data_IF_921543723983
#
_entry.id   IF_921543723983
#
_cell.length_a   1.000
_cell.length_b   1.000
_cell.length_c   1.000
_cell.angle_alpha   90.00
_cell.angle_beta   90.00
_cell.angle_gamma   90.00
#
_symmetry.space_group_name_H-M   'P 1'
#
loop_
_entity.id
_entity.type
_entity.pdbx_description
1 polymer ?
#
# COMPACT_ATOMS: atom_id res chain seq x y z
N UNK A 1 39.76 -10.07 -18.25
CA UNK A 1 38.48 -10.18 -19.30
C UNK A 1 37.55 -10.81 -18.32
N UNK A 2 36.00 -10.49 -18.62
CA UNK A 2 34.93 -10.20 -18.39
C UNK A 2 33.67 -10.58 -19.24
N UNK A 3 33.07 -12.17 -19.06
CA UNK A 3 32.08 -12.50 -19.51
C UNK A 3 30.57 -11.93 -19.11
N UNK A 4 30.44 -11.14 -20.60
CA UNK A 4 28.95 -10.11 -19.98
C UNK A 4 28.11 -10.92 -19.92
N UNK A 5 27.89 -12.66 -21.05
CA UNK A 5 26.72 -13.07 -21.67
C UNK A 5 27.32 -14.90 -21.50
N UNK A 6 27.54 -15.07 -20.19
CA UNK A 6 27.93 -16.89 -20.32
C UNK A 6 26.93 -17.91 -21.52
N UNK A 7 25.90 -17.26 -21.62
CA UNK A 7 24.47 -18.01 -22.27
C UNK A 7 24.50 -17.98 -23.86
N UNK A 8 25.72 -16.93 -25.00
CA UNK A 8 25.68 -16.87 -25.92
C UNK A 8 26.83 -17.93 -26.66
N UNK A 9 25.99 -18.70 -27.90
CA UNK A 9 27.05 -19.36 -28.51
C UNK A 9 27.22 -18.51 -29.83
N UNK A 10 28.58 -18.05 -29.93
CA UNK A 10 30.51 -18.14 -28.84
C UNK A 10 29.89 -17.14 -27.72
N UNK A 11 30.79 -17.40 -27.21
CA UNK A 11 30.63 -16.38 -25.70
C UNK A 11 31.46 -14.72 -26.17
N UNK A 12 30.57 -13.84 -25.39
CA UNK A 12 31.39 -12.60 -25.73
C UNK A 12 31.73 -12.34 -24.85
N UNK A 13 33.31 -11.70 -24.92
CA UNK A 13 33.91 -11.17 -24.20
C UNK A 13 34.07 -10.29 -24.53
N UNK A 14 33.77 -9.06 -23.63
CA UNK A 14 33.84 -7.55 -23.80
C UNK A 14 35.21 -7.37 -22.95
N UNK A 15 36.12 -6.60 -23.50
CA UNK A 15 37.56 -5.65 -22.57
C UNK A 15 36.42 -4.66 -21.78
N UNK A 16 36.50 -5.05 -20.73
CA UNK A 16 36.02 -3.45 -20.13
C UNK A 16 36.79 -3.67 -18.38
N UNK A 17 36.84 -2.85 -17.57
CA UNK A 17 37.54 -2.99 -16.19
C UNK A 17 36.44 -3.29 -15.32
N UNK A 18 36.77 -4.34 -14.62
CA UNK A 18 35.32 -5.33 -13.95
C UNK A 18 35.20 -4.49 -12.40
N UNK A 19 36.38 -3.78 -12.32
CA UNK A 19 35.78 -3.04 -11.08
C UNK A 19 35.05 -1.93 -11.24
N UNK A 20 35.12 -1.09 -12.45
CA UNK A 20 34.00 0.12 -12.76
C UNK A 20 32.76 -0.62 -12.96
N UNK A 21 32.86 -1.76 -13.43
CA UNK A 21 31.22 -2.14 -13.84
C UNK A 21 30.65 -2.30 -12.79
N UNK A 22 31.44 -3.47 -11.59
CA UNK A 22 30.68 -3.23 -10.58
C UNK A 22 30.03 -2.02 -9.90
N UNK A 23 31.17 -1.11 -9.73
CA UNK A 23 31.07 0.09 -8.96
C UNK A 23 29.47 1.02 -9.47
N UNK A 24 29.51 0.82 -11.05
CA UNK A 24 28.42 1.48 -12.10
C UNK A 24 27.14 0.48 -11.59
N UNK A 25 27.15 -0.45 -11.34
CA UNK A 25 26.03 -1.68 -11.17
C UNK A 25 25.60 -1.41 -9.75
N UNK A 26 26.10 -1.13 -8.92
CA UNK A 26 26.08 -1.41 -7.19
C UNK A 26 25.57 0.48 -7.36
N UNK A 27 25.92 1.57 -7.64
CA UNK A 27 25.50 2.77 -7.84
C UNK A 27 24.14 2.50 -8.80
N UNK A 28 23.57 2.01 -9.86
CA UNK A 28 22.46 1.87 -10.68
C UNK A 28 21.50 1.00 -9.45
N UNK A 29 21.90 -0.45 -8.84
CA UNK A 29 21.19 -0.77 -8.13
C UNK A 29 20.92 0.04 -6.89
N UNK A 30 21.63 0.95 -6.48
CA UNK A 30 21.37 2.08 -4.75
C UNK A 30 20.62 2.90 -5.40
N UNK A 31 20.24 3.55 -6.71
CA UNK A 31 19.48 4.44 -7.21
C UNK A 31 18.35 3.69 -7.42
N UNK A 32 18.45 3.04 -8.13
CA UNK A 32 16.66 2.06 -8.64
C UNK A 32 16.11 1.90 -6.99
N UNK A 33 17.04 1.24 -6.27
CA UNK A 33 16.15 1.17 -4.84
C UNK A 33 15.93 2.63 -3.91
N UNK A 34 16.39 3.39 -4.05
CA UNK A 34 15.97 4.81 -3.85
C UNK A 34 15.07 5.36 -4.35
N UNK A 35 14.79 5.43 -5.71
CA UNK A 35 13.57 5.44 -6.67
C UNK A 35 12.68 4.68 -6.41
N UNK A 36 12.61 3.51 -6.22
CA UNK A 36 11.39 2.68 -5.83
C UNK A 36 10.65 3.35 -4.61
N UNK A 37 9.49 3.80 -5.25
CA UNK A 37 8.81 4.51 -3.35
C UNK A 37 7.88 2.87 -3.23
N UNK A 38 8.60 2.98 -1.47
CA UNK A 38 8.00 2.53 -1.31
C UNK A 38 6.47 1.98 -0.68
N UNK A 39 5.65 1.36 -1.12
CA UNK A 39 4.06 1.52 -1.00
C UNK A 39 3.95 0.90 0.31
N UNK A 40 4.22 1.59 1.25
CA UNK A 40 3.73 1.20 3.47
C UNK A 40 2.55 0.91 3.29
N UNK A 41 2.33 0.15 3.94
CA UNK A 41 0.73 -0.55 4.00
C UNK A 41 0.80 0.39 5.82
N UNK A 42 0.28 2.01 5.40
CA UNK A 42 -0.74 2.17 6.97
C UNK A 42 -1.61 1.96 7.51
N UNK A 43 -1.78 1.64 8.83
CA UNK A 43 -2.98 0.77 9.17
C UNK A 43 -4.28 2.35 10.26
N UNK A 44 -5.16 1.87 9.94
CA UNK A 44 -5.94 3.07 10.59
C UNK A 44 -7.24 2.19 11.77
N UNK A 45 -7.20 2.78 12.53
CA UNK A 45 -8.17 2.32 13.41
C UNK A 45 -9.40 2.86 13.93
N UNK A 46 -10.56 2.47 13.87
CA UNK A 46 -11.78 3.07 13.75
C UNK A 46 -12.42 2.17 15.32
N UNK A 47 -13.55 2.74 15.81
CA UNK A 47 -14.38 2.00 16.43
C UNK A 47 -15.62 2.13 15.92
N UNK A 48 -16.89 1.34 16.60
CA UNK A 48 -18.10 1.47 15.91
C UNK A 48 -19.00 2.35 16.34
N UNK A 49 -18.68 3.12 17.81
CA UNK A 49 -19.78 4.66 18.32
C UNK A 49 -18.31 5.91 17.89
N UNK A 50 -18.18 6.34 16.80
CA UNK A 50 -17.44 6.90 16.29
C UNK A 50 -18.14 8.45 16.08
N UNK A 51 -17.51 9.25 16.38
CA UNK A 51 -18.08 10.75 16.56
C UNK A 51 -17.93 11.44 15.27
N UNK A 52 -19.08 12.57 14.49
CA UNK A 52 -18.61 12.64 13.62
C UNK A 52 -17.46 13.42 12.96
N UNK A 53 -17.09 14.46 14.08
CA UNK A 53 -15.74 15.33 13.75
C UNK A 53 -14.49 14.42 14.03
N UNK A 54 -14.46 13.20 14.85
CA UNK A 54 -13.57 12.29 14.69
C UNK A 54 -13.59 11.34 13.44
N UNK A 55 -14.71 11.14 12.79
CA UNK A 55 -14.58 10.44 11.88
C UNK A 55 -14.23 11.19 10.48
N UNK A 56 -14.39 12.24 10.52
CA UNK A 56 -13.81 13.78 9.24
C UNK A 56 -12.62 13.24 9.58
N UNK A 57 -11.63 14.06 10.35
CA UNK A 57 -10.58 13.79 10.58
C UNK A 57 -9.71 12.45 10.62
N UNK A 58 -10.23 11.09 10.55
CA UNK A 58 -9.85 9.72 10.02
C UNK A 58 -9.90 9.60 8.73
N UNK A 59 -10.96 10.00 8.24
CA UNK A 59 -11.25 10.31 6.96
C UNK A 59 -10.06 10.81 5.91
N UNK A 60 -9.75 12.84 6.54
CA UNK A 60 -8.81 13.07 6.12
C UNK A 60 -7.17 12.43 5.87
N UNK A 61 -7.54 11.80 7.02
CA UNK A 61 -5.67 10.94 6.97
C UNK A 61 -5.58 9.88 6.38
N UNK A 62 -6.66 9.00 5.74
CA UNK A 62 -7.18 7.73 4.76
C UNK A 62 -6.48 8.54 3.65
N UNK A 63 -7.22 9.90 3.53
CA UNK A 63 -7.41 10.32 2.35
C UNK A 63 -5.85 10.99 1.99
N UNK A 64 -5.38 11.41 2.63
CA UNK A 64 -3.82 11.86 2.97
C UNK A 64 -2.84 10.74 2.46
N UNK A 65 -2.92 9.10 3.04
CA UNK A 65 -2.22 8.15 3.14
C UNK A 65 -2.32 8.31 1.74
N UNK A 66 -3.99 7.67 0.65
CA UNK A 66 -3.92 7.17 -0.58
C UNK A 66 -3.24 8.80 -1.52
N UNK A 67 -3.74 9.70 -1.14
CA UNK A 67 -2.72 10.75 -2.49
C UNK A 67 -0.94 10.51 -2.09
N UNK A 68 -0.68 10.09 -0.95
CA UNK A 68 0.76 9.56 -1.06
C UNK A 68 1.13 8.43 -1.95
N UNK A 69 0.51 7.42 -2.25
CA UNK A 69 0.72 5.96 -3.08
C UNK A 69 0.74 5.22 -1.93
N UNK A 70 0.46 5.25 -0.49
CA UNK A 70 0.59 4.37 0.57
C UNK A 70 -0.85 3.28 0.38
N UNK A 71 -0.58 1.86 0.65
CA UNK A 71 -2.42 1.65 1.15
C UNK A 71 -2.63 1.40 2.49
N UNK A 72 -3.86 1.76 2.60
CA UNK A 72 -4.82 2.08 4.25
C UNK A 72 -5.24 0.65 4.52
N UNK A 73 -5.11 -0.51 5.46
CA UNK A 73 -5.96 -1.04 6.19
C UNK A 73 -6.52 -0.41 7.22
N UNK A 74 -7.93 -0.11 7.18
CA UNK A 74 -9.27 -0.01 7.91
C UNK A 74 -9.24 -0.80 8.92
N UNK A 75 -9.06 -1.12 10.12
CA UNK A 75 -9.93 -2.35 10.95
C UNK A 75 -10.92 -1.53 12.47
N UNK A 76 -11.66 -1.64 12.72
CA UNK A 76 -12.48 -1.81 13.10
C UNK A 76 -12.88 -2.89 14.44
N UNK A 77 -12.25 -2.20 15.66
CA UNK A 77 -12.22 -3.42 16.57
C UNK A 77 -13.27 -3.56 17.25
N UNK A 78 -14.17 -4.54 17.86
CA UNK A 78 -15.45 -4.56 18.42
C UNK A 78 -15.28 -5.43 20.09
N UNK A 79 -15.67 -4.64 21.07
CA UNK A 79 -15.55 -4.99 22.16
C UNK A 79 -16.63 -5.49 22.43
N UNK A 80 -16.38 -6.72 23.08
CA UNK A 80 -17.58 -7.65 24.08
C UNK A 80 -19.06 -8.05 23.30
N UNK A 81 -20.48 -7.18 23.40
CA UNK A 81 -21.11 -7.68 23.31
C UNK A 81 -21.83 -7.41 21.49
N UNK A 82 -20.57 -6.10 21.73
CA UNK A 82 -20.60 -5.49 20.22
C UNK A 82 -20.00 -6.61 18.85
N UNK A 83 -19.48 -7.62 18.90
CA UNK A 83 -19.32 -8.57 18.08
C UNK A 83 -20.44 -9.09 17.20
N UNK A 84 -21.72 -9.00 18.05
CA UNK A 84 -23.26 -9.79 17.59
C UNK A 84 -23.75 -8.28 16.78
N UNK A 85 -23.13 -6.94 16.48
CA UNK A 85 -23.80 -5.95 15.41
C UNK A 85 -22.58 -6.40 14.44
N UNK A 86 -22.25 -7.04 13.50
CA UNK A 86 -20.82 -6.66 12.78
C UNK A 86 -21.48 -5.25 11.31
N UNK A 87 -22.76 -5.48 11.42
CA UNK A 87 -23.68 -4.49 10.19
C UNK A 87 -23.30 -3.11 10.69
N UNK A 88 -23.05 -2.46 11.94
CA UNK A 88 -22.68 -1.29 12.41
C UNK A 88 -21.69 -0.79 11.73
N UNK A 89 -20.21 -2.02 11.83
CA UNK A 89 -18.82 -1.48 11.56
C UNK A 89 -19.19 -1.89 9.86
N UNK A 90 -19.93 -2.60 9.28
CA UNK A 90 -19.92 -3.06 7.69
C UNK A 90 -20.33 -0.98 6.85
N UNK A 91 -21.66 -0.94 7.54
CA UNK A 91 -21.94 0.60 6.64
C UNK A 91 -21.03 1.33 7.00
N UNK A 92 -20.42 1.55 7.98
CA UNK A 92 -19.29 2.81 8.27
C UNK A 92 -17.92 2.51 7.39
N UNK A 93 -17.87 1.16 6.78
CA UNK A 93 -16.56 0.84 5.85
C UNK A 93 -17.50 0.90 4.43
N UNK A 94 -18.73 0.60 4.43
CA UNK A 94 -19.27 0.69 2.99
C UNK A 94 -19.85 2.94 2.72
N UNK A 95 -19.51 3.56 3.95
CA UNK A 95 -20.05 4.86 4.01
C UNK A 95 -18.74 5.62 3.84
N UNK A 96 -17.51 4.68 4.51
CA UNK A 96 -15.70 5.17 4.06
C UNK A 96 -15.48 5.10 2.71
N UNK A 97 -15.86 3.59 2.08
CA UNK A 97 -15.46 2.94 1.08
C UNK A 97 -16.14 4.16 0.13
N UNK A 98 -17.53 4.46 -0.16
CA UNK A 98 -17.89 5.67 -1.04
C UNK A 98 -17.19 6.83 -1.01
N UNK A 99 -17.58 7.26 0.98
CA UNK A 99 -16.37 8.84 0.56
C UNK A 99 -15.20 8.80 0.09
N UNK A 100 -14.45 8.05 -0.03
CA UNK A 100 -12.76 7.81 -0.54
C UNK A 100 -12.66 7.54 -2.20
N UNK A 101 -13.67 6.83 -2.81
CA UNK A 101 -13.89 6.75 -4.53
C UNK A 101 -13.02 7.32 -5.10
N UNK A 102 -13.22 8.79 -4.63
CA UNK A 102 -12.42 9.71 -5.61
C UNK A 102 -10.90 9.80 -5.34
N UNK A 103 -10.18 9.27 -4.53
CA UNK A 103 -8.58 8.98 -4.16
C UNK A 103 -8.09 7.79 -3.82
N UNK A 104 -9.24 6.67 -3.94
CA UNK A 104 -9.00 4.90 -3.35
C UNK A 104 -9.88 4.20 -3.87
N UNK A 105 -9.05 3.11 -3.96
CA UNK A 105 -10.28 1.99 -5.17
C UNK A 105 -10.15 0.78 -3.34
N UNK A 106 -11.33 0.14 -3.08
CA UNK A 106 -11.21 -1.15 -2.08
C UNK A 106 -10.73 -2.19 -3.06
N UNK A 107 -9.36 -2.42 -2.59
CA UNK A 107 -8.83 -3.64 -2.48
C UNK A 107 -9.44 -4.81 -1.80
N UNK A 108 -9.71 -4.90 -1.11
CA UNK A 108 -10.53 -5.87 -0.06
C UNK A 108 -11.69 -5.51 0.68
N UNK A 109 -12.57 -6.07 0.33
CA UNK A 109 -14.13 -5.87 0.48
C UNK A 109 -13.65 -5.96 2.39
N UNK A 110 -14.89 -5.31 2.97
CA UNK A 110 -15.23 -5.40 4.14
C UNK A 110 -14.74 -6.86 4.63
N UNK A 111 -14.15 -7.59 5.82
CA UNK A 111 -14.34 -8.37 6.41
C UNK A 111 -14.09 -9.03 7.42
N UNK A 112 -14.80 -9.65 7.94
CA UNK A 112 -14.93 -9.90 9.32
C UNK A 112 -13.32 -10.88 10.13
N UNK A 113 -12.93 -10.19 10.82
CA UNK A 113 -11.66 -11.48 11.41
C UNK A 113 -11.61 -11.62 13.16
N UNK A 114 -12.88 -12.42 13.65
CA UNK A 114 -12.88 -12.69 14.68
C UNK A 114 -13.36 -11.23 15.43
N UNK A 115 -12.72 -10.79 16.31
CA UNK A 115 -13.16 -9.11 17.15
C UNK A 115 -12.82 -8.35 16.22
N UNK A 116 -11.99 -8.07 14.98
CA UNK A 116 -11.64 -6.96 14.42
C UNK A 116 -12.61 -7.47 13.12
N UNK A 117 -12.72 -6.38 12.18
CA UNK A 117 -13.30 -6.06 10.62
C UNK A 117 -12.07 -5.15 10.15
N UNK A 118 -11.67 -5.67 8.60
CA UNK A 118 -10.59 -5.36 8.43
C UNK A 118 -11.13 -4.77 6.58
N UNK A 119 -11.06 -3.53 6.07
CA UNK A 119 -11.23 -3.71 5.08
C UNK A 119 -9.46 -2.95 4.44
N UNK A 120 -9.36 -3.05 3.10
CA UNK A 120 -7.72 -2.58 2.52
C UNK A 120 -8.44 -1.95 1.21
N UNK A 121 -8.00 0.06 1.20
CA UNK A 121 -7.69 0.59 0.47
C UNK A 121 -6.81 0.45 -0.02
N UNK A 122 -6.49 0.89 -1.24
CA UNK A 122 -5.49 1.08 -2.33
C UNK A 122 -5.69 2.84 -3.04
N UNK A 123 -4.76 3.24 -3.01
CA UNK A 123 -4.52 4.56 -3.94
C UNK A 123 -5.14 4.15 -5.13
N UNK A 124 -6.05 5.02 -5.61
CA UNK A 124 -6.19 5.28 -7.64
C UNK A 124 -4.95 5.51 -8.09
N UNK A 125 -4.09 4.16 -8.37
CA UNK A 125 -2.90 4.98 -9.56
C UNK A 125 -3.29 6.22 -10.27
N UNK A 126 -3.39 7.54 -9.76
CA UNK A 126 -3.01 8.72 -10.66
C UNK A 126 -2.05 7.80 -12.03
N UNK A 127 -2.22 7.35 -12.83
CA UNK A 127 -1.25 6.95 -13.65
C UNK A 127 -1.05 8.48 -14.54
N UNK A 128 0.52 8.62 -14.51
CA UNK A 128 0.89 9.26 -15.22
C UNK A 128 0.31 9.20 -17.11
N UNK A 129 -0.75 10.21 -16.76
CA UNK A 129 -0.69 10.48 -18.48
C UNK A 129 -0.04 11.48 -18.89
#
# INVERSE_FOLDING_TARGET
MVEVAPNAKPPVCKIMDYGKYKYEQAQKARESRKNQQQTVVKEQKFRPKIDEHDYQTKKANVERFLEKGNKVKVTIMFRGREQSRPELGYRLLERLAEDIQEVGQVESRPKQDGRNMTMVLGPVRKGKK
#
